data_IF_006357663179
#
_entry.id   IF_006357663179
#
_cell.length_a   1.000
_cell.length_b   1.000
_cell.length_c   1.000
_cell.angle_alpha   90.00
_cell.angle_beta   90.00
_cell.angle_gamma   90.00
#
_symmetry.space_group_name_H-M   'P 1'
#
loop_
_entity.id
_entity.type
_entity.pdbx_description
1 polymer ?
#
# COMPACT_ATOMS: atom_id res chain seq x y z
N UNK A 1 28.60 -19.26 4.08
CA UNK A 1 29.65 -17.66 4.55
C UNK A 1 28.85 -17.06 5.38
N UNK A 2 29.00 -15.85 6.23
CA UNK A 2 28.28 -15.00 6.05
C UNK A 2 28.58 -14.21 4.84
N UNK A 3 27.14 -13.26 4.88
CA UNK A 3 26.99 -13.56 3.34
C UNK A 3 26.09 -12.29 2.84
N UNK A 4 26.00 -10.94 2.08
CA UNK A 4 24.85 -10.31 2.24
C UNK A 4 23.98 -9.87 1.20
N UNK A 5 22.44 -9.48 1.79
CA UNK A 5 21.28 -9.72 1.13
C UNK A 5 20.92 -8.21 0.71
N UNK A 6 20.17 -8.25 -0.31
CA UNK A 6 19.71 -6.52 -0.37
C UNK A 6 18.55 -6.59 -0.13
N UNK A 7 18.54 -5.21 0.78
CA UNK A 7 17.06 -4.74 1.49
C UNK A 7 16.18 -4.87 0.21
N UNK A 8 15.10 -5.18 0.31
CA UNK A 8 13.97 -5.24 -0.36
C UNK A 8 12.61 -4.38 0.01
N UNK A 9 11.53 -4.48 -0.24
CA UNK A 9 10.47 -3.56 0.11
C UNK A 9 9.19 -3.90 -0.41
N UNK A 10 8.34 -4.27 0.02
CA UNK A 10 7.53 -3.97 1.59
C UNK A 10 8.56 -4.33 3.11
N UNK A 11 8.55 -4.21 4.11
CA UNK A 11 8.59 -5.15 5.06
C UNK A 11 7.23 -4.88 5.35
N UNK A 12 6.61 -6.20 5.75
CA UNK A 12 5.14 -7.05 6.35
C UNK A 12 5.00 -6.80 7.51
N UNK A 13 4.16 -6.52 8.47
CA UNK A 13 4.14 -6.45 9.13
C UNK A 13 2.39 -6.98 9.90
N UNK A 14 1.96 -8.11 10.55
CA UNK A 14 0.89 -8.66 10.83
C UNK A 14 1.28 -9.16 12.05
N UNK A 15 -0.21 -9.01 12.99
CA UNK A 15 -0.92 -9.58 14.49
C UNK A 15 -0.67 -11.09 14.06
N UNK A 16 -0.25 -11.72 15.20
CA UNK A 16 -0.90 -12.98 15.68
C UNK A 16 -1.07 -13.18 16.88
N UNK A 17 -2.06 -13.99 17.23
CA UNK A 17 -2.68 -15.04 18.01
C UNK A 17 -1.84 -14.55 19.64
N UNK A 18 -2.19 -13.65 20.64
CA UNK A 18 -1.86 -13.27 21.46
C UNK A 18 -0.48 -12.15 21.80
N UNK A 19 -0.95 -10.98 21.13
CA UNK A 19 -0.70 -9.62 21.21
C UNK A 19 1.41 -9.90 20.70
N UNK A 20 1.26 -10.92 20.01
CA UNK A 20 2.65 -10.90 19.37
C UNK A 20 2.38 -10.54 17.81
N UNK A 21 3.77 -9.81 17.13
CA UNK A 21 4.12 -9.50 16.63
C UNK A 21 4.93 -10.35 14.99
N UNK A 22 4.23 -10.81 14.10
CA UNK A 22 5.00 -10.97 12.69
C UNK A 22 5.60 -10.14 12.06
N UNK A 23 7.34 -10.21 11.56
CA UNK A 23 7.87 -9.17 10.73
C UNK A 23 8.08 -10.22 10.12
N UNK A 24 7.98 -9.53 9.15
CA UNK A 24 8.34 -10.34 7.63
C UNK A 24 9.44 -9.72 6.35
N UNK A 25 10.36 -10.01 5.74
CA UNK A 25 10.94 -9.73 4.86
C UNK A 25 11.30 -10.36 3.46
N UNK A 26 10.96 -9.91 2.59
CA UNK A 26 10.78 -10.67 1.22
C UNK A 26 12.11 -10.90 0.59
N UNK A 27 12.09 -11.70 0.37
CA UNK A 27 13.95 -11.95 -0.11
C UNK A 27 13.81 -11.56 -1.59
N UNK A 28 15.30 -11.23 -2.24
CA UNK A 28 15.55 -10.61 -3.62
C UNK A 28 15.17 -11.85 -4.44
N UNK A 29 14.87 -11.75 -5.69
CA UNK A 29 14.62 -12.58 -6.89
C UNK A 29 15.64 -13.58 -7.18
N UNK A 30 16.95 -13.29 -6.81
CA UNK A 30 18.20 -14.31 -6.70
C UNK A 30 17.69 -15.46 -5.85
N UNK A 31 16.90 -15.22 -4.99
CA UNK A 31 16.73 -16.14 -3.91
C UNK A 31 15.40 -17.05 -4.35
N UNK A 32 15.15 -17.52 -5.63
CA UNK A 32 14.09 -18.47 -6.21
C UNK A 32 13.54 -19.86 -5.65
N UNK A 33 15.03 -20.25 -4.72
CA UNK A 33 14.63 -21.76 -4.02
C UNK A 33 15.51 -21.90 -3.31
N UNK A 34 14.86 -22.85 -2.26
CA UNK A 34 15.46 -22.54 -0.79
C UNK A 34 16.54 -23.38 -0.09
N UNK A 35 17.29 -23.88 -1.62
CA UNK A 35 18.84 -23.79 -1.25
C UNK A 35 19.68 -22.74 -1.78
N UNK A 36 19.34 -22.12 -2.39
CA UNK A 36 20.26 -20.83 -2.27
C UNK A 36 20.29 -20.06 -1.25
N UNK A 37 19.07 -19.81 -0.21
CA UNK A 37 19.22 -19.20 1.14
C UNK A 37 20.02 -19.20 2.19
N UNK A 38 20.69 -18.54 2.29
CA UNK A 38 21.79 -18.74 3.38
C UNK A 38 20.93 -19.20 4.85
N UNK A 39 21.32 -19.84 5.55
CA UNK A 39 20.48 -20.51 6.98
C UNK A 39 20.48 -19.24 8.15
N UNK A 40 19.49 -18.59 8.49
CA UNK A 40 19.47 -17.67 9.36
C UNK A 40 20.34 -18.00 11.03
N UNK A 41 21.20 -17.18 11.01
CA UNK A 41 22.02 -17.56 12.40
C UNK A 41 20.99 -17.32 13.85
N UNK A 42 20.30 -16.64 13.55
CA UNK A 42 19.35 -17.04 15.15
C UNK A 42 17.85 -17.76 14.43
N UNK A 43 17.66 -18.74 15.61
CA UNK A 43 16.91 -19.65 14.99
C UNK A 43 15.53 -18.69 15.53
N UNK A 44 14.75 -17.52 16.35
CA UNK A 44 13.97 -16.87 16.03
C UNK A 44 13.87 -16.36 14.58
N UNK A 45 14.04 -16.50 13.45
CA UNK A 45 14.14 -15.85 12.00
C UNK A 45 13.77 -17.59 11.31
N UNK A 46 12.94 -17.27 10.75
CA UNK A 46 12.21 -18.52 9.71
C UNK A 46 12.37 -17.66 8.67
N UNK A 47 12.44 -19.29 7.56
CA UNK A 47 12.17 -18.80 6.35
C UNK A 47 10.48 -19.59 5.23
N UNK A 48 9.78 -18.63 5.43
CA UNK A 48 8.72 -19.43 4.77
C UNK A 48 8.40 -18.99 3.56
N UNK A 49 7.56 -20.11 2.99
CA UNK A 49 6.78 -19.92 1.03
C UNK A 49 5.93 -19.20 1.63
N UNK A 50 5.72 -18.47 1.09
CA UNK A 50 4.13 -17.29 1.32
C UNK A 50 3.27 -17.83 -0.18
N UNK A 51 2.18 -18.46 -0.29
CA UNK A 51 1.66 -18.69 -1.08
C UNK A 51 1.02 -17.49 -1.96
N UNK A 52 0.07 -18.01 -3.23
CA UNK A 52 -0.06 -16.73 -3.92
C UNK A 52 -1.54 -16.09 -3.33
N UNK A 53 -1.49 -15.18 -3.19
CA UNK A 53 -2.27 -14.26 -2.37
C UNK A 53 -3.21 -13.37 -3.35
N UNK A 54 -4.67 -12.65 -3.05
CA UNK A 54 -5.46 -11.88 -3.81
C UNK A 54 -5.98 -11.19 -2.84
N UNK A 55 -5.72 -9.78 -2.53
CA UNK A 55 -6.28 -8.66 -1.53
C UNK A 55 -6.46 -7.28 -2.14
N UNK A 56 -7.18 -6.36 -0.83
CA UNK A 56 -7.65 -5.16 -1.22
C UNK A 56 -6.65 -4.47 -0.22
N UNK A 57 -5.65 -3.26 -1.05
CA UNK A 57 -5.28 -2.75 -0.46
C UNK A 57 -5.77 -0.90 -0.22
N UNK A 58 -5.31 0.02 1.12
CA UNK A 58 -5.69 1.14 0.86
C UNK A 58 -4.19 1.64 1.38
N UNK A 59 -3.73 2.57 0.71
CA UNK A 59 -2.36 2.98 1.18
C UNK A 59 -2.62 4.54 1.56
N UNK A 60 -1.89 4.71 2.96
CA UNK A 60 -2.00 5.94 3.73
C UNK A 60 -0.77 6.28 3.80
N UNK A 61 -0.61 7.08 4.52
CA UNK A 61 1.09 7.78 5.11
C UNK A 61 1.00 7.89 6.89
N UNK A 62 1.98 8.05 7.19
CA UNK A 62 2.25 8.31 9.04
C UNK A 62 3.06 7.20 9.52
N UNK A 63 2.17 6.50 10.42
CA UNK A 63 2.90 5.69 11.55
C UNK A 63 2.62 4.18 10.87
N UNK A 64 3.27 3.10 10.94
CA UNK A 64 3.47 1.77 9.96
C UNK A 64 1.95 1.25 10.39
N UNK A 65 1.80 1.00 11.86
CA UNK A 65 0.84 -0.11 12.27
C UNK A 65 -0.36 1.22 13.07
N UNK A 66 -1.24 1.26 12.05
CA UNK A 66 -2.49 1.93 11.88
C UNK A 66 -4.10 1.33 11.99
N UNK A 67 -4.34 0.47 13.32
CA UNK A 67 -5.43 -0.27 13.11
C UNK A 67 -6.56 1.02 12.61
N UNK A 68 -6.75 2.31 12.99
CA UNK A 68 -7.89 2.77 12.01
C UNK A 68 -7.92 2.40 10.72
N UNK A 69 -6.58 2.59 9.42
CA UNK A 69 -6.85 2.27 8.97
C UNK A 69 -7.33 0.92 7.92
N UNK A 70 -6.74 -0.33 8.93
CA UNK A 70 -7.92 -1.33 8.92
C UNK A 70 -9.17 -1.59 9.01
N UNK A 71 -9.74 -0.83 10.07
CA UNK A 71 -11.11 -0.48 10.08
C UNK A 71 -11.78 0.58 9.16
N UNK A 72 -11.36 1.41 9.08
CA UNK A 72 -11.82 2.48 7.56
C UNK A 72 -11.73 1.26 6.06
N UNK A 73 -10.79 0.37 6.09
CA UNK A 73 -10.86 -0.33 4.48
C UNK A 73 -11.54 -1.38 4.96
N UNK A 74 -12.40 -1.76 6.30
CA UNK A 74 -13.14 -3.37 6.27
C UNK A 74 -14.53 -2.48 6.52
N UNK A 75 -14.69 -1.48 6.63
CA UNK A 75 -15.78 -0.36 6.69
C UNK A 75 -15.92 0.47 5.35
N UNK A 76 -15.34 0.38 4.80
CA UNK A 76 -15.13 0.75 3.25
C UNK A 76 -15.75 -0.76 2.19
N UNK A 77 -15.55 -1.85 2.48
CA UNK A 77 -15.47 -3.57 2.19
C UNK A 77 -16.99 -3.28 2.63
N UNK A 78 -17.63 -3.55 3.88
CA UNK A 78 -18.84 -4.00 4.21
C UNK A 78 -20.00 -2.49 3.71
N UNK A 79 -19.54 -1.37 3.39
CA UNK A 79 -20.61 -0.39 2.76
C UNK A 79 -20.52 -0.65 1.40
N UNK A 80 -19.50 -1.54 0.60
CA UNK A 80 -19.81 -1.61 -0.71
C UNK A 80 -20.33 -2.89 -0.94
N UNK A 81 -20.59 -4.37 0.17
CA UNK A 81 -21.31 -4.94 0.07
C UNK A 81 -20.47 -6.56 -0.03
N UNK A 82 -19.45 -6.33 0.48
CA UNK A 82 -18.25 -7.61 0.05
C UNK A 82 -19.03 -8.55 1.15
N UNK A 83 -19.89 -9.63 1.11
CA UNK A 83 -20.16 -10.57 1.78
C UNK A 83 -18.72 -11.12 2.92
N UNK A 84 -19.23 -11.85 4.17
CA UNK A 84 -18.29 -11.98 4.89
C UNK A 84 -17.04 -11.57 5.99
N UNK A 85 -16.92 -9.90 5.37
CA UNK A 85 -15.91 -8.94 5.95
C UNK A 85 -16.92 -8.37 7.72
N UNK A 86 -16.13 -8.68 8.21
CA UNK A 86 -16.65 -8.22 9.76
C UNK A 86 -15.47 -7.44 10.58
N UNK A 87 -15.47 -6.47 11.21
CA UNK A 87 -14.87 -5.55 11.78
C UNK A 87 -13.86 -6.88 12.99
N UNK A 88 -14.07 -7.47 13.32
CA UNK A 88 -13.40 -8.94 14.00
C UNK A 88 -12.71 -9.37 12.55
N UNK A 89 -12.65 -10.17 11.65
CA UNK A 89 -12.08 -10.53 10.78
C UNK A 89 -11.38 -9.77 10.30
N UNK A 90 -11.28 -8.44 10.06
CA UNK A 90 -10.41 -7.13 9.91
C UNK A 90 -9.20 -7.74 10.86
N UNK A 91 -9.42 -7.07 11.72
CA UNK A 91 -8.50 -6.81 13.10
C UNK A 91 -7.87 -8.00 13.25
N UNK A 92 -8.20 -9.12 12.80
CA UNK A 92 -7.25 -10.50 13.64
C UNK A 92 -6.68 -10.53 11.58
N UNK A 93 -7.18 -10.00 10.64
CA UNK A 93 -6.15 -10.43 9.59
C UNK A 93 -5.73 -9.34 8.27
N UNK A 94 -5.73 -8.46 8.80
CA UNK A 94 -5.12 -7.57 8.22
C UNK A 94 -3.84 -7.07 8.36
N UNK A 95 -3.29 -6.92 7.18
CA UNK A 95 -1.00 -6.78 7.30
C UNK A 95 -1.06 -5.04 7.18
N UNK A 96 0.21 -4.69 7.92
CA UNK A 96 0.79 -3.82 7.01
C UNK A 96 1.99 -3.61 6.33
N UNK A 97 1.95 -3.14 5.24
CA UNK A 97 3.34 -3.09 4.34
C UNK A 97 3.49 -1.57 4.32
N UNK A 98 4.87 -1.71 5.49
CA UNK A 98 6.00 -0.63 5.00
C UNK A 98 6.99 -0.50 3.79
N UNK A 99 6.88 0.50 2.80
CA UNK A 99 8.22 1.11 1.72
C UNK A 99 8.93 1.84 2.46
N UNK A 100 9.17 2.51 3.20
CA UNK A 100 9.86 3.60 3.88
C UNK A 100 10.93 3.17 5.11
N UNK A 101 11.77 3.40 5.42
CA UNK A 101 12.75 3.00 6.26
C UNK A 101 12.52 4.00 7.62
N UNK A 102 12.59 3.43 8.98
CA UNK A 102 12.38 4.41 10.04
C UNK A 102 12.59 5.35 10.09
N UNK A 103 13.75 6.15 9.16
CA UNK A 103 13.94 7.14 9.49
C UNK A 103 13.02 8.50 8.82
N UNK A 104 12.52 7.82 8.07
CA UNK A 104 11.66 8.48 6.98
C UNK A 104 10.48 9.83 8.03
N UNK A 105 10.40 10.66 7.57
CA UNK A 105 9.29 11.56 8.17
C UNK A 105 7.89 10.74 7.75
N UNK A 106 7.08 10.24 9.08
CA UNK A 106 6.01 10.04 9.06
C UNK A 106 4.98 10.57 7.96
N UNK A 107 4.65 12.03 7.23
CA UNK A 107 4.21 12.39 6.58
C UNK A 107 4.44 11.98 4.98
N UNK A 108 5.46 11.40 4.82
CA UNK A 108 6.50 11.35 3.86
C UNK A 108 6.57 9.46 3.31
N UNK A 109 5.94 8.80 4.13
CA UNK A 109 6.15 7.39 4.38
C UNK A 109 4.81 6.98 3.47
N UNK A 110 5.12 6.21 2.75
CA UNK A 110 4.04 5.33 2.32
C UNK A 110 3.71 3.71 3.00
N UNK A 111 2.82 4.10 3.15
CA UNK A 111 2.26 2.45 3.96
C UNK A 111 1.25 2.34 3.69
N UNK A 112 0.86 0.96 3.21
CA UNK A 112 -0.29 -0.04 2.83
C UNK A 112 -0.92 -0.69 3.89
N UNK A 113 -2.06 -0.70 4.04
CA UNK A 113 -2.88 -1.67 4.63
C UNK A 113 -3.72 -2.66 4.26
N UNK A 114 -3.35 -3.56 4.00
CA UNK A 114 -3.66 -5.36 3.12
C UNK A 114 -4.66 -5.73 3.96
N UNK A 115 -5.76 -6.37 3.27
CA UNK A 115 -6.82 -7.62 3.70
C UNK A 115 -7.04 -8.69 2.43
N UNK A 116 -6.78 -9.89 2.67
CA UNK A 116 -6.66 -11.41 1.93
C UNK A 116 -8.15 -10.81 1.91
N UNK A 117 -8.32 -11.30 0.30
CA UNK A 117 -10.02 -11.59 0.21
C UNK A 117 -9.91 -12.79 -0.87
N UNK A 118 -11.07 -13.97 -0.54
CA UNK A 118 -11.46 -14.93 -1.61
C UNK A 118 -11.87 -14.32 -2.59
N UNK A 119 -11.61 -15.51 -3.63
CA UNK A 119 -11.88 -15.97 -5.10
C UNK A 119 -13.39 -14.77 -5.43
N UNK A 120 -14.49 -15.27 -4.17
CA UNK A 120 -15.89 -14.81 -4.63
C UNK A 120 -16.30 -12.86 -4.71
N UNK A 121 -15.19 -12.68 -3.02
CA UNK A 121 -14.80 -11.35 -3.53
C UNK A 121 -14.07 -10.47 -4.13
N UNK A 122 -13.09 -11.03 -4.62
CA UNK A 122 -12.22 -10.84 -5.97
C UNK A 122 -13.14 -10.50 -7.13
N UNK A 123 -13.95 -11.39 -7.01
CA UNK A 123 -14.94 -11.86 -8.11
C UNK A 123 -16.01 -10.43 -8.23
N UNK A 124 -16.85 -10.33 -7.34
CA UNK A 124 -18.06 -9.98 -7.24
C UNK A 124 -17.41 -8.04 -7.02
N UNK A 125 -16.06 -7.59 -6.40
CA UNK A 125 -15.67 -6.40 -6.72
C UNK A 125 -15.16 -6.07 -8.02
N UNK A 126 -14.47 -6.78 -9.04
CA UNK A 126 -14.18 -6.74 -10.34
C UNK A 126 -15.00 -6.59 -11.15
N UNK A 127 -16.55 -7.06 -10.97
CA UNK A 127 -17.82 -7.00 -11.89
C UNK A 127 -18.47 -5.63 -10.69
N UNK A 128 -17.99 -5.51 -9.61
CA UNK A 128 -19.13 -4.16 -9.72
C UNK A 128 -18.14 -2.50 -9.70
N UNK A 129 -17.07 -2.84 -10.01
CA UNK A 129 -15.97 -1.92 -9.75
C UNK A 129 -14.79 -2.01 -11.01
N UNK A 130 -15.22 -2.57 -12.12
CA UNK A 130 -14.78 -2.20 -13.55
C UNK A 130 -13.62 -1.64 -13.94
N UNK A 131 -12.61 -2.01 -13.83
CA UNK A 131 -11.08 -1.31 -14.10
C UNK A 131 -10.82 -0.89 -15.60
N UNK A 132 -10.96 0.20 -15.77
CA UNK A 132 -10.39 0.60 -17.58
C UNK A 132 -9.34 0.26 -18.04
N UNK A 133 -8.62 -0.19 -17.37
CA UNK A 133 -7.23 -0.96 -17.14
C UNK A 133 -7.07 -1.98 -16.33
N UNK A 134 -6.35 -3.27 -16.71
CA UNK A 134 -5.66 -4.48 -15.90
C UNK A 134 -5.10 -4.51 -14.77
N UNK A 135 -5.09 -3.38 -14.39
CA UNK A 135 -4.05 -3.34 -13.14
C UNK A 135 -5.04 -2.72 -12.18
N UNK A 136 -5.62 -3.75 -11.06
CA UNK A 136 -6.05 -3.19 -9.80
C UNK A 136 -7.51 -2.56 -9.82
N UNK A 137 -8.29 -2.79 -9.24
CA UNK A 137 -9.57 -2.16 -8.08
C UNK A 137 -9.17 -1.00 -7.66
N UNK A 138 -9.74 0.10 -8.33
CA UNK A 138 -9.80 1.38 -7.79
C UNK A 138 -11.41 1.65 -7.01
N UNK A 139 -11.44 0.91 -5.94
CA UNK A 139 -12.50 1.37 -5.26
C UNK A 139 -12.83 3.26 -4.52
N UNK A 140 -14.65 3.51 -4.71
CA UNK A 140 -14.18 4.44 -4.72
C UNK A 140 -13.85 5.51 -3.65
N UNK A 141 -13.73 7.25 -4.23
CA UNK A 141 -13.73 8.14 -3.45
C UNK A 141 -14.87 8.43 -2.48
N UNK A 142 -14.45 7.72 -1.09
CA UNK A 142 -15.57 8.46 -0.09
C UNK A 142 -15.53 10.29 -0.30
N UNK A 143 -16.64 11.45 -0.23
CA UNK A 143 -16.35 12.48 -0.54
C UNK A 143 -15.80 13.14 0.92
N UNK A 144 -14.56 13.12 1.57
CA UNK A 144 -14.30 14.53 2.04
C UNK A 144 -12.64 14.74 1.86
N UNK A 145 -12.27 15.72 0.90
CA UNK A 145 -11.29 16.14 0.84
C UNK A 145 -11.03 17.20 -0.22
N UNK A 146 -11.57 18.17 -0.26
CA UNK A 146 -11.59 19.27 -1.22
C UNK A 146 -10.40 20.19 -1.27
N UNK A 147 -9.69 19.56 -3.08
CA UNK A 147 -8.56 20.11 -3.75
C UNK A 147 -7.10 19.61 -3.57
N UNK A 148 -6.72 19.43 -4.48
CA UNK A 148 -5.35 19.59 -5.04
C UNK A 148 -5.09 19.17 -6.86
N UNK A 149 -5.19 19.96 -7.71
CA UNK A 149 -5.14 19.15 -9.04
C UNK A 149 -3.84 17.93 -8.59
N UNK A 150 -4.02 17.25 -9.25
CA UNK A 150 -2.93 16.27 -9.40
C UNK A 150 -1.85 16.34 -10.65
N UNK A 151 -0.99 17.24 -10.67
CA UNK A 151 0.34 16.86 -11.50
C UNK A 151 1.16 15.64 -11.57
N UNK A 152 0.95 14.57 -12.22
CA UNK A 152 2.04 13.84 -12.49
C UNK A 152 2.54 13.81 -13.63
N UNK A 153 3.99 13.90 -13.59
CA UNK A 153 4.62 14.19 -15.27
C UNK A 153 5.33 13.01 -15.71
N UNK A 154 5.04 12.34 -16.51
CA UNK A 154 5.49 11.02 -17.32
C UNK A 154 6.16 11.73 -18.30
N UNK A 155 7.42 11.59 -18.47
CA UNK A 155 8.50 12.16 -18.98
C UNK A 155 9.20 10.63 -20.06
N UNK A 156 8.98 10.69 -21.51
CA UNK A 156 9.35 9.80 -22.42
C UNK A 156 8.11 9.71 -23.35
N UNK A 157 7.97 10.48 -24.80
CA UNK A 157 6.79 9.96 -25.64
C UNK A 157 6.25 11.44 -26.55
N UNK A 158 6.27 11.74 -27.33
CA UNK A 158 6.66 12.81 -28.05
C UNK A 158 4.90 13.05 -28.65
N UNK A 159 3.57 13.66 -28.32
CA UNK A 159 3.10 14.57 -28.79
C UNK A 159 2.54 16.04 -28.86
N UNK A 160 2.41 16.93 -29.85
CA UNK A 160 2.14 18.13 -29.97
C UNK A 160 0.50 18.37 -29.59
N UNK A 161 0.61 19.01 -28.91
CA UNK A 161 -1.08 19.60 -28.46
C UNK A 161 -1.12 20.77 -27.93
N UNK A 162 -1.43 21.83 -28.37
CA UNK A 162 -1.67 23.42 -28.15
C UNK A 162 -2.93 23.09 -28.24
N UNK A 163 -3.63 23.78 -26.88
CA UNK A 163 -4.56 24.83 -26.56
C UNK A 163 -4.52 25.56 -25.28
N UNK A 164 -4.46 26.78 -25.56
CA UNK A 164 -4.56 28.35 -24.95
C UNK A 164 -5.96 28.39 -24.14
N UNK A 165 -6.60 28.48 -22.81
CA UNK A 165 -7.08 29.34 -22.76
C UNK A 165 -6.90 30.21 -21.21
N UNK A 166 -6.52 31.30 -21.52
CA UNK A 166 -5.69 32.35 -20.47
C UNK A 166 -6.91 32.72 -19.63
N UNK A 167 -6.81 33.12 -18.57
CA UNK A 167 -7.71 34.25 -17.69
C UNK A 167 -6.77 34.83 -16.95
N UNK A 168 -6.56 36.10 -17.01
CA UNK A 168 -5.84 36.92 -16.53
C UNK A 168 -6.56 37.36 -15.19
N UNK A 169 -6.09 37.54 -13.90
CA UNK A 169 -6.30 38.49 -13.29
C UNK A 169 -4.71 38.84 -12.01
N UNK A 170 -3.94 39.67 -12.47
CA UNK A 170 -3.64 40.73 -11.34
C UNK A 170 -3.36 40.86 -9.89
N UNK A 171 -2.34 40.42 -9.63
CA UNK A 171 -1.86 41.08 -8.47
C UNK A 171 -1.92 42.12 -6.94
N UNK A 172 -1.15 41.37 -5.86
CA UNK A 172 -0.61 42.08 -5.27
C UNK A 172 0.67 41.52 -4.39
N UNK A 173 1.64 42.52 -4.06
CA UNK A 173 2.92 41.88 -3.71
C UNK A 173 2.73 41.22 -2.31
N UNK A 174 3.97 40.54 -1.75
CA UNK A 174 4.78 40.52 -0.78
C UNK A 174 5.35 38.99 -0.44
N UNK A 175 6.61 38.30 0.22
CA UNK A 175 7.53 39.38 0.51
C UNK A 175 8.90 37.98 1.10
N UNK A 176 9.96 38.06 1.59
CA UNK A 176 11.02 37.16 1.73
C UNK A 176 10.50 36.35 2.92
N UNK A 177 11.43 34.97 3.40
CA UNK A 177 12.77 35.10 3.18
C UNK A 177 13.09 33.31 3.09
N UNK A 178 14.39 33.29 3.07
CA UNK A 178 15.04 31.63 2.91
C UNK A 178 15.61 32.04 4.83
N UNK A 179 15.49 30.92 5.42
CA UNK A 179 16.87 30.05 6.13
C UNK A 179 17.35 29.04 5.80
#
# INVERSE_FOLDING_TARGET
KPESIAMTAPVVMENTSGNMMKMMFMLPEEYDDMSKIPKPTNSAVLIEKLPSEIGVVHRYNGKLMDSQMAKDLGNQLISDGVEGITEEYVMEHYQTWGYNPPFTMPAFRRNEVWLKLNDEQVTYLKEKFPTINQGGLKGGSSSTLKGRNMLSFGLCGLAVGVLAVGLLFRSNKSQYRKV
#
